data_IF_866905642040
#
_entry.id   IF_866905642040
#
_cell.length_a   1.000
_cell.length_b   1.000
_cell.length_c   1.000
_cell.angle_alpha   90.00
_cell.angle_beta   90.00
_cell.angle_gamma   90.00
#
_symmetry.space_group_name_H-M   'P 1'
#
loop_
_entity.id
_entity.type
_entity.pdbx_description
1 polymer ?
#
# COMPACT_ATOMS: atom_id res chain seq x y z
N UNK A 1 9.81 -11.83 -15.99
CA UNK A 1 11.03 -11.06 -14.99
C UNK A 1 10.36 -10.58 -13.89
N UNK A 2 10.64 -10.67 -12.47
CA UNK A 2 10.35 -9.73 -11.20
C UNK A 2 11.49 -9.41 -10.56
N UNK A 3 11.26 -8.11 -9.42
CA UNK A 3 12.11 -7.63 -8.69
C UNK A 3 12.99 -8.63 -7.90
N UNK A 4 12.76 -9.93 -7.62
CA UNK A 4 13.32 -10.60 -6.89
C UNK A 4 14.13 -11.68 -7.82
N UNK A 5 14.28 -11.53 -9.28
CA UNK A 5 15.36 -12.54 -10.03
C UNK A 5 16.38 -11.89 -9.62
N UNK A 6 17.50 -12.77 -9.64
CA UNK A 6 18.90 -12.17 -9.62
C UNK A 6 19.25 -11.47 -11.00
N UNK A 7 18.63 -11.79 -12.25
CA UNK A 7 19.17 -10.74 -12.88
C UNK A 7 18.93 -9.29 -12.98
N UNK A 8 17.28 -9.29 -12.39
CA UNK A 8 17.02 -7.56 -11.95
C UNK A 8 17.74 -6.97 -10.53
N UNK A 9 18.07 -8.02 -9.95
CA UNK A 9 18.63 -7.58 -8.93
C UNK A 9 20.62 -7.13 -9.34
N UNK A 10 20.85 -7.96 -10.41
CA UNK A 10 22.20 -7.28 -10.89
C UNK A 10 22.58 -6.02 -11.75
N UNK A 11 20.96 -6.21 -12.07
CA UNK A 11 20.92 -5.26 -13.04
C UNK A 11 20.78 -3.67 -12.76
N UNK A 12 19.56 -3.44 -11.36
CA UNK A 12 19.52 -2.93 -10.73
C UNK A 12 20.41 -1.55 -10.21
N UNK A 13 21.57 -1.83 -10.41
CA UNK A 13 23.05 -0.99 -9.25
C UNK A 13 23.94 -0.55 -10.62
N UNK A 14 23.86 -1.24 -12.24
CA UNK A 14 24.80 -0.91 -12.74
C UNK A 14 23.52 -0.46 -13.75
N UNK A 15 22.59 -0.24 -14.07
CA UNK A 15 21.59 0.66 -14.88
C UNK A 15 21.04 2.06 -13.87
N UNK A 16 21.46 3.12 -14.18
CA UNK A 16 20.91 4.28 -14.08
C UNK A 16 20.23 4.93 -13.15
N UNK A 17 19.97 6.62 -13.00
CA UNK A 17 19.56 7.54 -12.03
C UNK A 17 18.06 6.51 -11.78
N UNK A 18 16.94 5.54 -12.58
CA UNK A 18 16.41 4.87 -12.53
C UNK A 18 15.86 3.74 -13.57
N UNK A 19 15.05 2.83 -12.89
CA UNK A 19 14.57 1.76 -13.93
C UNK A 19 13.31 1.56 -13.49
N UNK A 20 12.22 1.31 -14.99
CA UNK A 20 10.80 0.57 -14.38
C UNK A 20 10.52 -0.86 -14.96
N UNK A 21 9.65 -1.39 -14.07
CA UNK A 21 8.97 -2.50 -14.51
C UNK A 21 7.66 -3.04 -14.86
N UNK A 22 7.30 -3.41 -16.08
CA UNK A 22 5.71 -3.90 -15.47
C UNK A 22 5.65 -5.18 -15.33
N UNK A 23 4.64 -6.07 -14.45
CA UNK A 23 4.37 -7.21 -14.28
C UNK A 23 2.98 -7.42 -13.88
N UNK A 24 2.90 -8.57 -14.44
CA UNK A 24 1.20 -9.04 -14.15
C UNK A 24 1.34 -10.11 -13.37
N UNK A 25 0.66 -9.57 -12.29
CA UNK A 25 0.40 -10.66 -11.33
C UNK A 25 -0.98 -11.94 -10.71
N UNK A 26 -1.23 -13.00 -10.91
CA UNK A 26 -2.69 -13.62 -10.34
C UNK A 26 -2.70 -13.53 -9.06
N UNK A 27 -3.89 -13.62 -8.73
CA UNK A 27 -4.64 -13.80 -7.08
C UNK A 27 -3.93 -14.58 -6.45
N UNK A 28 -3.76 -13.65 -5.15
CA UNK A 28 -2.74 -15.16 -3.74
C UNK A 28 -1.67 -14.98 -4.45
N UNK A 29 -0.94 -14.70 -5.21
CA UNK A 29 0.48 -14.88 -5.59
C UNK A 29 1.32 -13.84 -4.42
N UNK A 30 2.64 -14.14 -4.39
CA UNK A 30 3.42 -13.46 -3.05
C UNK A 30 4.53 -13.21 -3.43
N UNK A 31 4.91 -12.39 -3.13
CA UNK A 31 6.39 -11.67 -3.67
C UNK A 31 7.05 -12.16 -2.23
N UNK A 32 8.03 -12.99 -2.49
CA UNK A 32 8.63 -13.07 -0.77
C UNK A 32 9.43 -12.02 -0.54
N UNK A 33 9.28 -11.97 1.09
CA UNK A 33 10.49 -10.70 1.83
C UNK A 33 12.03 -10.60 0.68
N UNK A 34 11.69 -9.28 0.64
CA UNK A 34 13.18 -9.24 -0.02
C UNK A 34 13.41 -7.43 -0.05
N UNK A 35 14.78 -6.94 -0.74
CA UNK A 35 15.22 -5.66 -0.30
C UNK A 35 16.12 -5.29 -1.68
N UNK A 36 15.91 -4.34 -1.58
CA UNK A 36 16.80 -3.90 -2.49
C UNK A 36 17.64 -2.08 -2.31
N UNK A 37 18.50 -1.85 -3.11
CA UNK A 37 19.65 -0.36 -2.56
C UNK A 37 19.42 0.65 -3.21
N UNK A 38 18.03 0.49 -4.24
CA UNK A 38 17.25 1.40 -4.57
C UNK A 38 15.79 2.32 -4.02
N UNK A 39 15.44 3.84 -3.52
CA UNK A 39 14.05 3.49 -3.53
C UNK A 39 12.97 2.81 -4.51
N UNK A 40 11.50 2.57 -4.09
CA UNK A 40 10.99 1.55 -4.84
C UNK A 40 9.81 2.54 -4.69
N UNK A 41 8.49 3.05 -6.00
CA UNK A 41 7.50 3.09 -5.90
C UNK A 41 6.92 2.27 -6.41
N UNK A 42 5.74 1.29 -6.07
CA UNK A 42 5.12 0.50 -6.50
C UNK A 42 3.75 1.35 -6.82
N UNK A 43 3.08 0.51 -7.70
CA UNK A 43 1.86 1.04 -8.26
C UNK A 43 1.03 -0.16 -8.69
N UNK A 44 -0.65 -0.28 -9.02
CA UNK A 44 -0.98 -0.95 -9.68
C UNK A 44 -2.16 -0.40 -10.50
N UNK A 45 -2.01 -0.82 -11.84
CA UNK A 45 -3.22 -0.09 -12.83
C UNK A 45 -4.39 -1.04 -12.55
N UNK A 46 -4.37 -2.66 -11.83
CA UNK A 46 -5.31 -3.34 -11.66
C UNK A 46 -5.13 -4.39 -10.32
N UNK A 47 -6.09 -4.15 -10.03
CA UNK A 47 -6.40 -5.18 -8.57
C UNK A 47 -5.94 -4.39 -7.20
N UNK A 48 -5.25 -5.09 -5.88
CA UNK A 48 -4.74 -4.24 -4.67
C UNK A 48 -3.45 -5.21 -4.67
N UNK A 49 -2.06 -4.40 -3.89
CA UNK A 49 -1.25 -5.05 -3.62
C UNK A 49 -1.56 -4.79 -1.83
N UNK A 50 -0.63 -5.46 -1.09
CA UNK A 50 -0.48 -5.65 0.02
C UNK A 50 0.82 -5.62 0.32
N UNK A 51 1.69 -4.26 0.84
CA UNK A 51 2.91 -4.47 1.26
C UNK A 51 2.97 -4.76 2.70
N UNK A 52 3.88 -5.60 3.42
CA UNK A 52 4.22 -5.50 4.72
C UNK A 52 5.61 -5.09 4.65
N UNK A 53 6.06 -3.77 5.21
CA UNK A 53 7.35 -4.03 5.86
C UNK A 53 7.60 -3.48 7.25
N UNK A 54 8.68 -3.40 8.05
CA UNK A 54 9.45 -3.37 8.98
C UNK A 54 8.22 -2.50 9.89
N UNK A 55 7.39 -2.80 10.95
CA UNK A 55 6.19 -2.21 11.66
C UNK A 55 5.05 -1.75 11.06
N UNK A 56 4.76 -1.93 9.88
CA UNK A 56 3.00 -2.06 9.76
C UNK A 56 3.00 -2.75 7.95
N UNK A 57 1.75 -2.17 7.76
CA UNK A 57 0.94 -2.69 6.72
C UNK A 57 0.70 -1.66 5.46
N UNK A 58 1.12 -1.60 4.06
CA UNK A 58 0.37 -0.49 3.15
C UNK A 58 -0.74 -1.50 2.88
N UNK A 59 -1.63 -0.95 1.97
CA UNK A 59 -2.24 -1.13 1.36
C UNK A 59 -2.96 -0.08 0.24
N UNK A 60 -2.47 -0.60 -1.46
CA UNK A 60 -2.42 -0.21 -2.56
C UNK A 60 -3.47 -0.52 -3.69
N UNK A 61 -4.58 0.00 -3.88
CA UNK A 61 -5.43 0.18 -4.94
C UNK A 61 -4.98 0.71 -6.11
N UNK A 62 -5.29 0.65 -7.19
CA UNK A 62 -5.27 1.10 -8.17
C UNK A 62 -5.23 2.68 -8.80
N UNK A 63 -5.73 3.20 -7.45
CA UNK A 63 -5.54 4.76 -7.32
C UNK A 63 -4.13 5.49 -6.65
N UNK A 64 -3.56 4.51 -5.95
CA UNK A 64 -2.23 5.05 -4.79
C UNK A 64 -1.36 4.04 -5.28
N UNK A 65 0.05 4.51 -5.08
CA UNK A 65 1.01 4.04 -4.92
C UNK A 65 1.74 3.58 -3.25
N UNK A 66 2.68 2.67 -3.35
CA UNK A 66 3.59 2.84 -2.19
C UNK A 66 5.09 3.15 -2.53
N UNK A 67 5.38 4.38 -1.80
CA UNK A 67 6.52 4.75 -1.52
C UNK A 67 7.77 4.01 -0.77
N UNK A 68 8.70 3.29 -0.78
CA UNK A 68 9.30 2.06 -0.15
C UNK A 68 11.03 3.18 0.07
N UNK A 69 11.47 3.36 0.95
CA UNK A 69 13.22 3.72 0.71
C UNK A 69 13.57 2.64 0.34
N UNK A 70 15.01 2.91 0.04
CA UNK A 70 16.42 2.15 -0.06
C UNK A 70 16.76 1.13 0.98
N UNK A 71 16.38 -0.17 0.98
CA UNK A 71 17.05 -1.40 2.20
C UNK A 71 16.09 -1.74 3.18
N UNK A 72 14.54 -1.57 2.61
CA UNK A 72 13.81 -2.11 3.47
C UNK A 72 13.51 -2.77 2.90
N UNK A 73 13.11 -4.11 4.00
CA UNK A 73 12.75 -5.53 3.48
C UNK A 73 11.22 -5.63 3.81
N UNK A 74 10.52 -6.12 2.49
CA UNK A 74 9.16 -6.07 2.41
C UNK A 74 8.77 -7.37 1.75
N UNK A 75 7.30 -7.32 2.04
CA UNK A 75 6.82 -8.54 0.60
C UNK A 75 5.56 -8.09 0.68
N UNK A 76 5.33 -8.44 -0.68
CA UNK A 76 3.94 -8.00 -1.54
C UNK A 76 3.05 -9.15 -1.61
N UNK A 77 1.74 -8.91 -1.52
CA UNK A 77 0.52 -9.89 -1.82
C UNK A 77 -0.17 -9.02 -2.61
N UNK A 78 -0.65 -10.23 -3.39
CA UNK A 78 -1.61 -9.53 -4.41
C UNK A 78 -3.16 -10.10 -4.36
N UNK A 79 -4.03 -8.89 -4.70
CA UNK A 79 -5.51 -9.15 -4.51
C UNK A 79 -6.11 -8.91 -5.72
N UNK A 80 -6.84 -9.62 -6.22
CA UNK A 80 -7.30 -9.63 -7.45
C UNK A 80 -6.65 -10.50 -8.69
N UNK A 81 -6.52 -9.64 -10.04
CA UNK A 81 -5.92 -9.69 -11.16
C UNK A 81 -5.18 -8.21 -11.06
N UNK A 82 -3.82 -8.64 -10.49
CA UNK A 82 -3.09 -7.64 -10.54
C UNK A 82 -2.13 -7.19 -11.10
N UNK A 83 -2.31 -5.59 -12.37
CA UNK A 83 -1.56 -5.46 -13.10
C UNK A 83 -0.31 -4.35 -12.38
N UNK A 84 1.00 -4.31 -11.85
CA UNK A 84 1.75 -3.74 -11.60
C UNK A 84 2.67 -3.02 -11.94
N UNK A 85 2.73 -1.90 -11.73
CA UNK A 85 4.08 -1.13 -12.49
C UNK A 85 4.92 -0.60 -11.23
N UNK A 86 6.63 -0.88 -11.56
CA UNK A 86 7.36 -0.41 -10.56
C UNK A 86 7.99 0.67 -11.01
N UNK A 87 8.45 1.64 -10.27
CA UNK A 87 10.26 2.36 -10.76
C UNK A 87 10.69 2.61 -9.54
N UNK A 88 11.70 1.66 -10.13
CA UNK A 88 12.70 2.26 -8.84
C UNK A 88 13.81 3.39 -9.06
N UNK A 89 14.02 4.11 -7.84
CA UNK A 89 15.10 5.18 -8.22
C UNK A 89 16.65 5.65 -7.13
N UNK A 90 17.46 5.99 -7.69
CA UNK A 90 18.41 6.47 -6.97
C UNK A 90 18.14 7.41 -6.13
N UNK A 91 18.35 7.63 -4.63
CA UNK A 91 17.92 8.42 -3.85
C UNK A 91 18.62 9.72 -3.90
N UNK A 92 19.92 9.23 -4.24
CA UNK A 92 21.13 10.38 -4.60
C UNK A 92 20.96 11.18 -5.89
N UNK A 93 19.80 10.42 -6.90
CA UNK A 93 19.42 11.50 -7.89
C UNK A 93 18.89 12.33 -7.93
N UNK A 94 17.59 13.13 -6.47
CA UNK A 94 16.92 13.77 -7.05
C UNK A 94 16.79 14.30 -4.90
N UNK A 95 16.74 15.47 -4.40
CA UNK A 95 16.34 15.89 -2.97
C UNK A 95 14.97 16.08 -2.69
N UNK A 96 14.12 15.76 -3.99
CA UNK A 96 12.87 16.07 -4.16
C UNK A 96 11.92 14.88 -3.32
N UNK A 97 12.44 13.76 -3.62
CA UNK A 97 12.26 12.38 -3.05
C UNK A 97 11.69 12.25 -1.51
N UNK A 98 10.52 11.58 -1.16
CA UNK A 98 9.75 11.53 0.47
C UNK A 98 11.04 10.52 0.70
N UNK A 99 11.19 11.11 2.19
CA UNK A 99 12.13 11.25 3.49
C UNK A 99 11.95 9.30 3.93
N UNK A 100 10.43 9.27 3.31
CA UNK A 100 9.75 7.82 4.70
C UNK A 100 9.19 7.46 3.64
N UNK A 101 8.78 6.21 3.57
CA UNK A 101 8.01 5.08 2.96
C UNK A 101 6.40 5.48 3.76
N UNK A 102 6.09 5.76 2.40
CA UNK A 102 4.62 5.89 2.74
C UNK A 102 3.17 5.87 1.44
N UNK A 103 2.05 6.32 1.47
CA UNK A 103 1.34 6.11 -0.07
C UNK A 103 1.57 7.23 -0.46
N UNK A 104 1.30 7.12 -1.56
CA UNK A 104 0.95 8.73 -2.79
C UNK A 104 0.03 8.25 -3.46
N UNK A 105 -0.57 9.67 -3.30
CA UNK A 105 -1.76 9.75 -4.66
C UNK A 105 -1.21 9.70 -5.65
N UNK A 106 -2.14 8.82 -6.70
CA UNK A 106 -1.36 8.98 -8.02
C UNK A 106 -2.16 9.81 -9.17
N UNK A 107 -1.90 10.65 -9.18
CA UNK A 107 -2.48 11.52 -9.91
C UNK A 107 -2.38 10.75 -11.07
N UNK A 108 -3.71 11.73 -12.44
CA UNK A 108 -3.83 10.70 -13.55
C UNK A 108 -2.31 10.86 -14.46
N UNK A 109 -1.75 12.25 -14.06
CA UNK A 109 -0.14 12.52 -14.81
C UNK A 109 0.70 11.44 -14.46
N UNK A 110 0.91 11.45 -12.90
CA UNK A 110 2.02 10.19 -12.57
C UNK A 110 1.81 9.16 -13.01
N UNK A 111 0.60 9.18 -13.23
CA UNK A 111 0.13 7.25 -13.99
C UNK A 111 0.52 7.00 -14.70
N UNK A 112 -0.02 8.31 -16.17
CA UNK A 112 0.62 7.65 -17.41
C UNK A 112 2.50 7.75 -17.85
N UNK A 113 3.04 8.36 -16.31
CA UNK A 113 4.36 8.88 -16.44
C UNK A 113 4.91 7.71 -16.27
N UNK A 114 4.46 6.73 -14.97
CA UNK A 114 5.13 5.13 -14.26
C UNK A 114 4.61 4.27 -15.55
N UNK A 115 3.63 4.34 -16.70
CA UNK A 115 3.21 4.07 -17.31
C UNK A 115 4.19 3.97 -18.38
N UNK A 116 4.23 4.89 -18.72
CA UNK A 116 5.50 5.31 -19.88
C UNK A 116 6.63 5.07 -20.02
N UNK A 117 7.14 5.29 -18.52
CA UNK A 117 8.44 5.07 -18.04
C UNK A 117 8.95 2.90 -18.35
N UNK A 118 8.20 2.52 -18.22
CA UNK A 118 8.45 1.49 -18.57
C UNK A 118 8.92 0.99 -19.94
N UNK A 119 8.94 1.91 -20.58
CA UNK A 119 9.69 1.97 -22.35
C UNK A 119 11.02 2.31 -22.32
N UNK A 120 11.62 2.89 -21.45
CA UNK A 120 12.78 4.01 -21.35
C UNK A 120 13.85 2.63 -21.72
N UNK A 121 14.42 2.97 -22.09
CA UNK A 121 16.07 2.35 -22.26
C UNK A 121 17.09 2.95 -21.23
N UNK A 122 17.73 1.55 -20.57
CA UNK A 122 18.64 2.18 -19.37
C UNK A 122 19.33 2.68 -20.06
N UNK A 123 20.32 2.86 -20.91
CA UNK A 123 20.73 3.94 -21.44
C UNK A 123 20.82 5.07 -22.19
N UNK A 124 19.89 5.71 -21.90
CA UNK A 124 18.82 7.19 -22.31
C UNK A 124 19.63 7.96 -21.80
N UNK A 125 19.93 8.61 -23.27
CA UNK A 125 20.95 10.62 -22.71
C UNK A 125 20.21 11.49 -21.90
N UNK A 126 20.74 12.50 -21.27
CA UNK A 126 20.50 13.47 -20.64
C UNK A 126 20.22 14.51 -22.06
N UNK A 127 19.29 15.03 -21.47
CA UNK A 127 18.52 16.23 -22.34
C UNK A 127 17.53 15.39 -23.12
N UNK A 128 17.23 13.66 -23.58
CA UNK A 128 16.54 13.08 -24.40
C UNK A 128 14.91 13.32 -23.51
N UNK A 129 14.14 13.15 -24.35
CA UNK A 129 12.79 12.61 -24.13
C UNK A 129 12.63 12.06 -22.89
N UNK A 130 13.57 10.52 -22.63
CA UNK A 130 13.01 10.14 -21.80
C UNK A 130 13.62 10.44 -20.68
N UNK A 131 14.66 10.95 -20.49
CA UNK A 131 15.54 11.87 -19.77
C UNK A 131 14.11 13.37 -19.08
N UNK A 132 13.77 13.65 -20.01
CA UNK A 132 12.89 14.55 -19.09
C UNK A 132 11.33 14.06 -18.96
N UNK A 133 11.07 12.77 -19.37
CA UNK A 133 9.80 12.08 -18.85
C UNK A 133 10.26 11.68 -17.33
N UNK A 134 11.29 11.27 -16.77
CA UNK A 134 11.51 10.66 -15.58
C UNK A 134 11.91 12.28 -14.68
N UNK A 135 12.53 12.77 -15.36
CA UNK A 135 12.55 14.12 -14.25
C UNK A 135 10.83 14.44 -13.93
N UNK A 136 10.09 14.65 -14.87
CA UNK A 136 8.85 14.74 -14.63
C UNK A 136 8.01 14.36 -13.47
N UNK A 137 8.33 12.47 -13.91
CA UNK A 137 8.18 11.86 -12.84
C UNK A 137 8.34 11.65 -11.37
N UNK A 138 9.51 12.05 -11.38
CA UNK A 138 10.89 12.23 -9.87
C UNK A 138 9.91 13.41 -9.36
N UNK A 139 9.81 14.99 -10.26
CA UNK A 139 8.92 15.48 -9.45
C UNK A 139 7.37 15.50 -9.21
N UNK A 140 6.49 14.78 -9.91
CA UNK A 140 4.90 14.62 -9.36
C UNK A 140 5.28 13.69 -8.22
N UNK A 141 6.35 13.32 -7.47
CA UNK A 141 6.69 12.30 -6.36
C UNK A 141 6.95 13.02 -5.13
N UNK A 142 6.73 14.42 -5.70
CA UNK A 142 6.94 15.54 -4.40
C UNK A 142 5.76 15.67 -3.52
N UNK A 143 4.73 14.86 -4.14
CA UNK A 143 3.25 14.98 -3.29
C UNK A 143 2.82 14.52 -1.78
N UNK A 144 2.25 15.24 -1.51
CA UNK A 144 1.93 14.99 -0.29
C UNK A 144 1.54 13.51 0.21
N UNK A 145 2.32 13.08 1.53
CA UNK A 145 1.95 11.39 1.47
C UNK A 145 0.11 11.58 1.81
N UNK A 146 -0.68 10.73 0.95
CA UNK A 146 -1.61 9.72 1.85
C UNK A 146 -1.85 9.33 2.60
N UNK A 147 -2.67 9.49 3.94
CA UNK A 147 -2.86 8.85 5.16
C UNK A 147 -4.67 8.54 4.78
N UNK A 148 -5.21 7.29 4.54
CA UNK A 148 -5.49 6.38 5.57
C UNK A 148 -4.75 4.97 4.90
N UNK A 149 -3.98 4.75 4.47
CA UNK A 149 -3.92 3.11 4.25
C UNK A 149 -2.55 2.82 4.59
N UNK A 150 -2.03 3.40 5.50
CA UNK A 150 -0.93 2.67 6.26
C UNK A 150 -1.56 2.24 7.71
N UNK A 151 -1.25 0.74 7.70
CA UNK A 151 -1.75 0.47 8.91
C UNK A 151 -0.15 0.00 9.87
N UNK A 152 0.21 0.71 10.94
CA UNK A 152 1.25 0.51 11.95
C UNK A 152 1.22 -0.77 12.80
N UNK A 153 2.19 -1.52 12.76
CA UNK A 153 2.17 -2.58 13.79
C UNK A 153 2.82 -2.40 14.67
N UNK A 154 2.11 -3.07 16.00
CA UNK A 154 3.04 -2.59 17.86
C UNK A 154 4.40 -3.80 17.23
N UNK A 155 5.44 -3.28 18.15
CA UNK A 155 6.37 -4.08 18.31
C UNK A 155 6.12 -5.01 19.27
N UNK A 156 5.72 -4.40 20.29
CA UNK A 156 4.84 -5.77 21.75
C UNK A 156 4.42 -6.98 20.39
N UNK A 157 4.85 -8.44 21.01
CA UNK A 157 4.36 -9.62 20.38
C UNK A 157 2.75 -9.77 20.67
N UNK A 158 2.64 -9.77 22.44
CA UNK A 158 1.16 -9.91 22.70
C UNK A 158 0.17 -8.67 21.61
N UNK A 159 0.30 -7.58 21.67
CA UNK A 159 -0.42 -6.41 21.03
C UNK A 159 -0.57 -6.89 19.38
N UNK A 160 0.85 -7.37 18.81
CA UNK A 160 1.20 -7.95 17.38
C UNK A 160 -0.02 -9.45 17.23
N UNK A 161 0.12 -9.89 18.09
CA UNK A 161 -0.72 -11.19 18.08
C UNK A 161 -2.56 -10.92 17.88
N UNK A 162 -2.83 -10.04 18.78
CA UNK A 162 -3.91 -9.04 18.23
C UNK A 162 -4.59 -8.74 17.14
N UNK A 163 -3.32 -7.76 16.35
CA UNK A 163 -3.48 -6.95 15.58
C UNK A 163 -3.35 -8.09 13.95
N UNK A 164 -2.75 -9.51 14.73
CA UNK A 164 -2.82 -10.20 13.42
C UNK A 164 -4.32 -10.94 13.49
N UNK A 165 -4.47 -11.12 14.65
CA UNK A 165 -6.64 -11.74 15.05
C UNK A 165 -7.45 -10.47 14.80
N UNK A 166 -7.10 -9.53 14.39
CA UNK A 166 -8.24 -8.57 14.13
C UNK A 166 -8.10 -8.23 12.44
N UNK A 167 -6.90 -8.16 12.00
CA UNK A 167 -6.79 -8.23 10.32
C UNK A 167 -7.31 -9.76 9.63
N UNK A 168 -7.00 -10.74 10.34
CA UNK A 168 -7.56 -12.01 9.77
C UNK A 168 -9.21 -11.73 9.96
N UNK A 169 -9.92 -11.66 10.81
CA UNK A 169 -11.14 -11.51 11.51
C UNK A 169 -11.83 -10.37 11.67
N UNK A 170 -11.39 -9.41 10.67
CA UNK A 170 -11.80 -8.06 11.03
C UNK A 170 -13.86 -7.62 11.73
N UNK A 171 -14.38 -8.32 11.26
CA UNK A 171 -15.97 -8.39 11.91
C UNK A 171 -16.04 -8.77 13.14
N UNK A 172 -14.58 -9.54 13.89
CA UNK A 172 -14.66 -9.59 14.97
C UNK A 172 -15.74 -8.35 16.23
N UNK A 173 -16.01 -8.83 17.18
CA UNK A 173 -16.85 -7.13 17.82
C UNK A 173 -15.86 -7.67 19.55
N UNK A 174 -15.17 -8.19 19.57
CA UNK A 174 -14.89 -7.84 21.12
C UNK A 174 -14.38 -7.05 21.77
N UNK A 175 -14.42 -6.25 22.94
CA UNK A 175 -14.34 -5.14 23.35
C UNK A 175 -13.11 -5.04 23.66
N UNK A 176 -12.87 -3.41 23.94
CA UNK A 176 -11.29 -3.36 24.43
C UNK A 176 -11.22 -4.19 25.75
N UNK A 177 -12.13 -4.21 26.34
CA UNK A 177 -12.17 -5.04 27.74
C UNK A 177 -11.43 -6.47 27.52
N UNK A 178 -12.47 -6.86 26.79
CA UNK A 178 -11.69 -8.48 26.18
C UNK A 178 -10.31 -8.56 26.21
N UNK A 179 -9.94 -7.92 25.07
CA UNK A 179 -8.07 -7.50 24.85
C UNK A 179 -7.05 -7.03 25.97
N UNK A 180 -8.14 -6.28 27.09
CA UNK A 180 -7.35 -6.08 27.96
C UNK A 180 -6.92 -7.01 28.84
N UNK A 181 -7.91 -7.75 29.26
CA UNK A 181 -7.91 -9.08 29.97
C UNK A 181 -7.38 -10.33 29.40
N UNK A 182 -7.35 -10.27 28.21
CA UNK A 182 -6.31 -11.27 27.43
C UNK A 182 -4.75 -11.03 27.23
N UNK A 183 -4.60 -9.76 27.60
CA UNK A 183 -2.98 -9.31 27.90
C UNK A 183 -2.82 -9.28 29.95
N UNK A 184 -3.73 -9.31 30.56
CA UNK A 184 -3.61 -9.00 32.20
C UNK A 184 -3.44 -8.08 32.29
N UNK A 185 -3.90 -7.17 31.62
CA UNK A 185 -3.35 -5.36 31.67
C UNK A 185 -4.99 -4.50 31.57
N UNK A 186 -5.09 -3.68 32.25
CA UNK A 186 -6.59 -2.75 32.50
C UNK A 186 -6.38 -2.23 31.07
N UNK A 187 -7.72 -1.41 30.50
CA UNK A 187 -8.28 -0.92 29.91
C UNK A 187 -7.13 0.20 29.54
N UNK A 188 -7.02 1.11 30.30
CA UNK A 188 -6.30 2.15 30.46
C UNK A 188 -5.04 2.03 29.90
N UNK A 189 -4.22 0.59 30.77
CA UNK A 189 -3.35 0.61 29.92
C UNK A 189 -2.84 0.21 28.38
N UNK A 190 -3.72 -1.05 28.17
CA UNK A 190 -3.97 -1.20 26.65
C UNK A 190 -3.75 0.22 25.98
N UNK A 191 -5.12 1.15 26.02
CA UNK A 191 -5.08 1.92 25.22
C UNK A 191 -3.68 3.26 24.88
N UNK A 192 -3.30 3.44 26.63
CA UNK A 192 -1.94 3.89 26.24
C UNK A 192 -0.91 3.48 25.90
N UNK A 193 -0.61 1.50 25.98
CA UNK A 193 0.71 1.13 25.28
C UNK A 193 0.26 0.87 23.86
N UNK A 194 -1.02 0.68 23.26
CA UNK A 194 -1.53 0.61 21.73
C UNK A 194 -0.90 2.42 21.20
N UNK A 195 -1.45 3.38 22.17
CA UNK A 195 -1.03 4.59 21.32
C UNK A 195 -0.01 4.92 20.97
N UNK A 196 1.10 4.72 21.94
CA UNK A 196 2.72 4.87 22.52
C UNK A 196 3.46 4.00 21.04
N UNK A 197 3.11 2.79 20.98
CA UNK A 197 3.15 1.88 19.66
C UNK A 197 3.17 1.93 18.46
N UNK A 198 1.80 2.36 18.06
CA UNK A 198 1.32 2.30 16.81
C UNK A 198 0.93 3.94 16.12
N UNK A 199 1.24 5.23 17.45
CA UNK A 199 0.07 6.71 16.83
C UNK A 199 -0.81 6.91 16.86
N UNK A 200 -1.85 5.25 17.34
CA UNK A 200 -2.90 5.51 16.79
C UNK A 200 -4.22 4.64 18.45
N UNK A 201 -5.11 5.42 18.17
CA UNK A 201 -6.01 4.69 19.36
C UNK A 201 -6.61 3.35 18.74
N UNK A 202 -6.43 2.42 19.61
CA UNK A 202 -7.12 0.82 19.18
C UNK A 202 -8.85 1.08 18.25
N UNK A 203 -9.36 1.55 18.68
CA UNK A 203 -10.41 1.57 17.95
C UNK A 203 -10.32 2.69 16.70
N UNK A 204 -9.26 3.75 16.41
CA UNK A 204 -9.33 3.76 15.05
C UNK A 204 -8.80 3.00 14.22
N UNK A 205 -7.57 2.38 15.00
CA UNK A 205 -6.88 1.11 14.12
C UNK A 205 -7.55 0.14 13.89
N UNK A 206 -8.19 -0.44 14.74
CA UNK A 206 -9.42 -1.58 14.26
C UNK A 206 -10.02 -0.88 13.22
N UNK A 207 -10.67 0.17 13.40
CA UNK A 207 -11.69 0.97 12.14
C UNK A 207 -10.56 0.70 10.81
N UNK A 208 -9.59 1.28 10.71
CA UNK A 208 -8.71 1.32 9.37
C UNK A 208 -8.25 -0.24 8.83
N UNK A 209 -8.04 -1.05 9.94
CA UNK A 209 -7.89 -2.78 9.85
C UNK A 209 -8.78 -3.05 9.04
N UNK A 210 -10.30 -2.87 9.43
CA UNK A 210 -11.63 -3.06 8.56
C UNK A 210 -11.75 -2.68 7.17
N UNK A 211 -11.41 -0.99 7.14
CA UNK A 211 -11.17 -0.49 5.89
C UNK A 211 -10.40 -0.99 5.05
N UNK A 212 -9.30 -1.27 5.24
CA UNK A 212 -8.31 -1.90 4.21
C UNK A 212 -8.75 -2.98 3.81
N UNK A 213 -9.05 -3.89 4.65
CA UNK A 213 -9.34 -5.47 4.63
C UNK A 213 -10.93 -5.41 3.68
N UNK A 214 -11.66 -4.55 3.62
CA UNK A 214 -12.58 -4.09 2.83
C UNK A 214 -11.97 -3.86 1.28
N UNK A 215 -11.20 -2.84 1.01
CA UNK A 215 -10.54 -2.82 -0.21
C UNK A 215 -9.95 -3.90 -0.53
N UNK A 216 -9.58 -4.93 -0.16
CA UNK A 216 -8.92 -6.30 -0.63
C UNK A 216 -10.20 -6.84 -1.19
N UNK A 217 -11.15 -7.01 -0.40
CA UNK A 217 -12.62 -7.72 -0.82
C UNK A 217 -13.10 -7.28 -1.98
N UNK A 218 -13.31 -5.71 -2.05
CA UNK A 218 -13.81 -5.15 -2.85
C UNK A 218 -13.16 -5.69 -4.40
N UNK A 219 -11.95 -5.32 -4.35
CA UNK A 219 -11.12 -5.57 -5.36
C UNK A 219 -11.01 -7.08 -5.94
N UNK A 220 -11.46 -7.96 -5.43
CA UNK A 220 -12.01 -9.55 -5.71
C UNK A 220 -13.18 -9.70 -6.30
N UNK A 221 -13.97 -8.13 -6.18
CA UNK A 221 -15.43 -7.91 -6.65
C UNK A 221 -16.55 -8.82 -5.78
N UNK A 222 -16.04 -8.85 -4.54
CA UNK A 222 -17.34 -9.27 -3.54
C UNK A 222 -18.22 -7.82 -3.37
N UNK A 223 -19.20 -8.40 -3.20
CA UNK A 223 -20.54 -7.40 -3.12
C UNK A 223 -20.43 -6.10 -1.88
N UNK A 224 -20.79 -5.29 -1.89
CA UNK A 224 -20.72 -4.26 -1.49
C UNK A 224 -21.30 -4.94 0.11
N UNK A 225 -22.45 -5.40 -0.19
CA UNK A 225 -23.14 -6.08 1.40
C UNK A 225 -22.57 -6.45 2.42
N UNK A 226 -21.61 -7.85 1.50
CA UNK A 226 -20.83 -9.05 2.18
C UNK A 226 -20.17 -8.32 2.54
N UNK A 227 -18.98 -7.10 1.93
CA UNK A 227 -17.65 -7.03 2.49
C UNK A 227 -18.42 -5.70 3.70
N UNK A 228 -19.66 -5.42 3.71
CA UNK A 228 -19.97 -4.86 5.27
C UNK A 228 -20.24 -5.17 5.75
N UNK A 229 -20.91 -6.70 6.21
CA UNK A 229 -21.11 -7.62 7.16
C UNK A 229 -19.97 -8.44 7.73
N UNK A 230 -18.86 -8.63 6.53
CA UNK A 230 -17.52 -9.67 7.32
C UNK A 230 -16.59 -8.76 7.72
N UNK A 231 -16.55 -7.41 7.95
CA UNK A 231 -16.40 -6.34 8.36
C UNK A 231 -16.76 -5.60 9.51
N UNK A 232 -17.98 -6.33 9.87
CA UNK A 232 -18.40 -6.22 11.38
C UNK A 232 -19.42 -4.87 11.48
N UNK A 233 -19.62 -4.17 10.35
CA UNK A 233 -20.96 -3.04 10.07
C UNK A 233 -22.20 -3.77 10.06
N UNK A 234 -22.70 -3.01 10.73
CA UNK A 234 -24.55 -3.20 11.11
C UNK A 234 -25.16 -3.04 9.76
N UNK A 235 -24.91 -2.30 8.90
CA UNK A 235 -25.38 -2.16 7.34
C UNK A 235 -24.53 -1.67 6.49
N UNK A 236 -24.99 -2.11 4.95
CA UNK A 236 -24.01 -1.71 4.19
C UNK A 236 -24.41 -0.11 3.64
N UNK A 237 -25.32 0.59 4.41
CA UNK A 237 -25.27 2.01 4.64
C UNK A 237 -23.97 2.61 5.28
N UNK A 238 -24.09 1.78 6.44
CA UNK A 238 -23.13 2.09 7.66
C UNK A 238 -21.82 2.08 7.21
N UNK A 239 -21.43 1.23 6.36
CA UNK A 239 -20.26 0.36 5.80
C UNK A 239 -19.94 2.01 4.45
N UNK A 240 -20.47 1.93 3.26
CA UNK A 240 -20.63 3.12 2.70
C UNK A 240 -20.31 4.76 2.93
N UNK A 241 -21.42 4.80 4.14
CA UNK A 241 -20.88 6.36 4.88
C UNK A 241 -19.30 6.46 5.32
N UNK A 242 -19.18 5.10 6.02
CA UNK A 242 -17.41 4.97 6.30
C UNK A 242 -16.45 5.18 5.80
N UNK A 243 -16.79 4.14 4.82
CA UNK A 243 -16.15 4.29 3.25
C UNK A 243 -15.48 5.81 2.85
N UNK A 244 -16.50 6.67 2.22
CA UNK A 244 -16.85 7.74 1.51
C UNK A 244 -16.39 8.71 2.99
N UNK A 245 -16.33 8.73 4.12
CA UNK A 245 -15.80 9.73 4.85
C UNK A 245 -13.92 9.01 4.86
N UNK A 246 -13.45 8.13 4.67
CA UNK A 246 -12.15 8.14 4.60
C UNK A 246 -11.47 8.43 3.11
N UNK A 247 -12.21 7.47 2.06
CA UNK A 247 -11.66 7.63 0.99
C UNK A 247 -12.23 8.84 -0.34
N UNK A 248 -13.32 9.26 0.33
CA UNK A 248 -13.92 10.21 -0.20
C UNK A 248 -14.86 9.95 -1.37
N UNK A 249 -15.15 8.78 -1.68
CA UNK A 249 -15.74 8.37 -2.75
C UNK A 249 -16.34 6.99 -2.01
N UNK A 250 -17.54 6.35 -2.86
CA UNK A 250 -18.21 4.94 -2.52
C UNK A 250 -17.51 4.21 -2.57
N UNK A 251 -17.76 3.10 -2.43
CA UNK A 251 -17.25 1.24 -2.57
C UNK A 251 -17.55 1.07 -3.87
N UNK A 252 -17.82 1.52 -4.48
CA UNK A 252 -18.82 1.09 -5.70
C UNK A 252 -18.33 2.10 -6.72
N UNK A 253 -18.07 3.24 -6.95
CA UNK A 253 -17.23 4.09 -7.45
C UNK A 253 -15.82 4.12 -7.24
N UNK A 254 -15.63 3.59 -6.24
CA UNK A 254 -13.92 3.55 -5.86
C UNK A 254 -12.80 2.51 -6.90
N UNK A 255 -13.34 1.42 -7.06
CA UNK A 255 -13.16 0.49 -8.44
C UNK A 255 -13.80 0.99 -9.82
N UNK A 256 -15.22 1.80 -10.00
CA UNK A 256 -15.72 1.75 -11.32
C UNK A 256 -15.26 3.25 -12.16
N UNK A 257 -14.29 3.73 -11.31
CA UNK A 257 -13.49 5.07 -12.13
C UNK A 257 -12.62 4.40 -13.42
N UNK A 258 -12.67 2.83 -13.89
CA UNK A 258 -11.99 2.03 -14.56
C UNK A 258 -12.67 2.17 -15.76
N UNK A 259 -13.76 3.15 -16.42
CA UNK A 259 -14.24 3.14 -18.00
C UNK A 259 -13.61 4.28 -18.72
N UNK A 260 -13.01 5.42 -17.99
CA UNK A 260 -12.77 6.40 -18.92
C UNK A 260 -11.10 6.27 -19.76
N UNK A 261 -10.83 5.69 -20.72
CA UNK A 261 -9.53 5.53 -21.41
C UNK A 261 -8.53 4.59 -21.24
N UNK A 262 -9.11 3.87 -22.34
CA UNK A 262 -7.79 2.95 -22.73
C UNK A 262 -7.08 3.73 -23.52
#
# INVERSE_FOLDING_TARGET
MDCTSPAFQELLPVTARAMALAVDYAHGHVISVHRHTHAQLLYAIEGVMTIEAQGGRWVVPPTRGVWLQPGIAHQVRMSGAVKMRTVFIDCASSPLLPRHSCVLDISPLLRQLIVAAVDIAPDFTEGSRDWHLLQLLLHELDSLPVLPLYLPLPSDARLRGICARLMAQPGEQQTVAHWAQELAITERSLHRLFQKQTGMRFGQWRQQARLLRALEQLAHGSKVIDVAMDNGYTSQSAFTAMFKKHFGTTPSAFYQAKVIAA
#
